data_IF_293542856784
#
_entry.id   IF_293542856784
#
_cell.length_a   1.000
_cell.length_b   1.000
_cell.length_c   1.000
_cell.angle_alpha   90.00
_cell.angle_beta   90.00
_cell.angle_gamma   90.00
#
_symmetry.space_group_name_H-M   'P 1'
#
loop_
_entity.id
_entity.type
_entity.pdbx_description
1 polymer ?
#
# COMPACT_ATOMS: atom_id res chain seq x y z
N UNK A 1 5.29 38.77 22.38
CA UNK A 1 5.02 39.29 21.47
C UNK A 1 5.44 37.79 20.77
N UNK A 2 4.60 36.84 20.29
CA UNK A 2 4.59 35.85 19.58
C UNK A 2 5.24 35.70 18.95
N UNK A 3 6.51 34.94 18.73
CA UNK A 3 7.57 34.68 17.15
C UNK A 3 6.88 33.01 17.07
N UNK A 4 5.88 33.38 15.89
CA UNK A 4 5.46 31.14 15.40
C UNK A 4 6.59 30.39 15.21
N UNK A 5 5.95 29.45 15.91
CA UNK A 5 6.47 28.07 15.45
C UNK A 5 6.28 27.56 14.19
N UNK A 6 7.20 27.40 13.37
CA UNK A 6 6.89 26.98 11.91
C UNK A 6 6.95 25.42 12.12
N UNK A 7 5.71 25.16 12.02
CA UNK A 7 5.60 23.68 12.57
C UNK A 7 5.91 23.48 10.61
N UNK A 8 6.97 23.08 10.64
CA UNK A 8 7.54 22.29 9.21
C UNK A 8 6.58 20.85 9.21
N UNK A 9 5.57 20.95 8.31
CA UNK A 9 4.89 19.85 7.77
C UNK A 9 5.97 19.02 7.50
N UNK A 10 5.84 17.68 7.80
CA UNK A 10 6.28 16.67 7.37
C UNK A 10 6.16 16.34 5.72
N UNK A 11 7.43 17.05 5.22
CA UNK A 11 7.18 16.90 3.58
C UNK A 11 6.82 15.78 3.26
N UNK A 12 5.30 15.43 2.09
CA UNK A 12 4.66 14.14 2.01
C UNK A 12 5.59 13.60 1.68
N UNK A 13 5.92 12.57 2.24
CA UNK A 13 6.61 11.47 1.59
C UNK A 13 5.68 10.39 0.98
N UNK A 14 6.07 11.26 -0.36
CA UNK A 14 5.31 10.12 -1.53
C UNK A 14 5.84 8.98 -1.45
N UNK A 15 5.23 8.16 -1.09
CA UNK A 15 6.44 6.94 -0.81
C UNK A 15 6.62 6.29 -2.92
N UNK A 16 8.00 6.89 -3.13
CA UNK A 16 8.00 6.57 -5.05
C UNK A 16 8.06 4.97 -4.99
N UNK A 17 7.27 3.87 -4.79
CA UNK A 17 6.97 2.75 -4.64
C UNK A 17 5.09 2.52 -5.47
N UNK A 18 5.49 1.72 -6.40
CA UNK A 18 4.02 0.87 -6.37
C UNK A 18 4.82 -0.40 -6.49
N UNK A 19 3.48 -1.17 -6.40
CA UNK A 19 3.00 -2.84 -5.89
C UNK A 19 2.48 -3.18 -6.74
N UNK A 20 2.86 -5.11 -7.05
CA UNK A 20 2.40 -5.62 -7.87
C UNK A 20 1.71 -6.51 -6.80
N UNK A 21 0.24 -6.71 -6.90
CA UNK A 21 -0.53 -7.96 -6.08
C UNK A 21 -1.08 -9.03 -7.05
N UNK A 22 -0.24 -10.18 -6.82
CA UNK A 22 -0.59 -11.66 -7.86
C UNK A 22 -1.72 -11.86 -6.71
N UNK A 23 -2.90 -11.68 -7.82
CA UNK A 23 -4.44 -12.35 -7.13
C UNK A 23 -3.92 -13.73 -8.32
N UNK A 24 -4.64 -14.63 -7.83
CA UNK A 24 -5.17 -15.61 -8.24
C UNK A 24 -5.28 -16.30 -9.82
N UNK A 25 -5.93 -15.20 -10.80
CA UNK A 25 -5.55 -14.97 -11.90
C UNK A 25 -5.54 -13.56 -12.66
N UNK A 26 -5.03 -13.05 -11.90
CA UNK A 26 -4.72 -11.33 -12.32
C UNK A 26 -3.40 -10.73 -11.78
N UNK A 27 -2.62 -9.38 -11.98
CA UNK A 27 -1.74 -8.91 -11.22
C UNK A 27 -2.14 -7.64 -11.11
N UNK A 28 -2.61 -6.53 -10.02
CA UNK A 28 -3.07 -5.50 -9.71
C UNK A 28 -2.18 -4.81 -9.30
N UNK A 29 -2.00 -3.69 -9.93
CA UNK A 29 -1.30 -2.40 -9.56
C UNK A 29 -1.65 -1.63 -8.24
N UNK A 30 -1.11 -1.26 -7.32
CA UNK A 30 -1.10 -0.91 -5.93
C UNK A 30 -0.06 0.44 -5.94
N UNK A 31 -1.09 1.61 -4.74
CA UNK A 31 0.07 2.78 -4.52
C UNK A 31 -0.14 2.03 -3.26
N UNK A 32 1.13 1.79 -3.23
CA UNK A 32 1.94 1.93 -1.82
C UNK A 32 1.48 3.89 -0.77
N UNK A 33 0.65 3.60 0.20
CA UNK A 33 0.33 4.21 1.61
C UNK A 33 1.68 4.22 2.50
N UNK A 34 1.83 2.98 3.34
CA UNK A 34 2.75 2.98 3.96
C UNK A 34 3.35 1.49 3.92
N UNK A 35 4.69 1.93 4.02
CA UNK A 35 5.84 0.58 4.12
C UNK A 35 6.63 0.75 5.48
N UNK A 36 5.84 -0.23 6.58
CA UNK A 36 6.95 0.11 7.47
C UNK A 36 7.46 -1.71 8.20
N UNK A 37 7.84 -2.05 9.07
CA UNK A 37 8.28 -3.22 9.18
C UNK A 37 7.21 -4.29 10.00
N UNK A 38 6.32 -4.48 10.50
CA UNK A 38 5.28 -4.78 10.39
C UNK A 38 3.96 -4.71 9.91
N UNK A 39 3.82 -3.60 9.20
CA UNK A 39 2.32 -3.25 8.29
C UNK A 39 2.35 -2.38 6.98
N UNK A 40 1.99 -3.14 5.93
CA UNK A 40 1.92 -2.71 4.82
C UNK A 40 0.67 -1.53 4.41
N UNK A 41 0.53 -1.13 4.14
CA UNK A 41 -0.73 -0.09 3.73
C UNK A 41 -0.73 0.06 2.31
N UNK A 42 -1.57 -0.56 1.23
CA UNK A 42 -2.15 -0.30 -0.07
C UNK A 42 -3.44 -0.04 -0.86
N UNK A 43 -3.50 0.80 -1.66
CA UNK A 43 -4.46 1.61 -2.26
C UNK A 43 -4.60 0.72 -3.59
N UNK A 44 -6.02 -0.25 -3.85
CA UNK A 44 -5.64 -1.02 -4.77
C UNK A 44 -6.80 -1.02 -5.70
N UNK A 45 -7.58 -1.69 -7.08
CA UNK A 45 -8.47 -1.64 -7.22
C UNK A 45 -9.43 -2.72 -6.59
N UNK A 46 -10.84 -2.35 -5.92
CA UNK A 46 -11.70 -3.52 -5.35
C UNK A 46 -12.16 -4.75 -6.36
N UNK A 47 -11.41 -4.81 -7.46
CA UNK A 47 -11.49 -5.80 -7.81
C UNK A 47 -10.62 -7.27 -7.52
N UNK A 48 -10.10 -6.79 -6.96
CA UNK A 48 -8.95 -7.82 -6.15
C UNK A 48 -10.07 -8.82 -5.28
N UNK A 49 -9.37 -10.01 -5.23
CA UNK A 49 -10.35 -10.84 -4.63
C UNK A 49 -10.07 -11.43 -3.10
N UNK A 50 -8.83 -10.19 -2.55
CA UNK A 50 -8.52 -10.75 -1.42
C UNK A 50 -9.15 -9.92 -0.35
N UNK A 51 -9.57 -11.01 1.27
CA UNK A 51 -10.21 -10.75 2.21
C UNK A 51 -9.13 -10.91 3.35
N UNK A 52 -10.12 -10.91 4.89
CA UNK A 52 -9.40 -10.52 6.00
C UNK A 52 -8.74 -11.78 6.25
N UNK A 53 -7.69 -11.76 6.58
CA UNK A 53 -7.00 -13.33 6.93
C UNK A 53 -6.17 -13.68 5.36
N UNK A 54 -6.66 -13.68 4.33
CA UNK A 54 -5.87 -14.20 3.39
C UNK A 54 -4.24 -14.08 2.98
N UNK A 55 -3.68 -14.96 2.80
CA UNK A 55 -2.25 -14.49 2.16
C UNK A 55 -2.12 -13.82 1.02
N UNK A 56 -1.26 -13.01 1.12
CA UNK A 56 -0.76 -11.82 -0.24
C UNK A 56 0.46 -11.92 -0.68
N UNK A 57 0.72 -12.37 -1.84
CA UNK A 57 1.90 -11.71 -2.60
C UNK A 57 2.27 -11.27 -3.36
N UNK A 58 3.73 -10.50 -3.22
CA UNK A 58 3.85 -9.37 -3.95
C UNK A 58 4.92 -8.73 -4.32
N UNK A 59 5.25 -7.75 -5.29
CA UNK A 59 6.20 -7.18 -5.43
C UNK A 59 6.38 -5.67 -5.34
N UNK A 60 7.47 -5.14 -4.63
CA UNK A 60 7.27 -3.80 -4.31
C UNK A 60 8.20 -3.44 -4.99
N UNK A 61 8.36 -2.48 -6.31
CA UNK A 61 8.95 -1.43 -7.14
C UNK A 61 9.57 0.16 -6.62
N UNK A 62 10.42 0.44 -6.77
CA UNK A 62 11.04 1.95 -6.99
C UNK A 62 10.99 2.68 -7.74
N UNK A 63 10.28 4.41 -7.88
CA UNK A 63 10.00 4.22 -8.93
C UNK A 63 10.99 4.55 -9.97
N UNK A 64 12.43 4.58 -9.18
CA UNK A 64 13.27 4.94 -10.10
C UNK A 64 14.46 3.30 -10.54
N UNK A 65 14.20 2.20 -9.80
CA UNK A 65 14.96 1.08 -9.80
C UNK A 65 14.03 0.22 -10.47
N UNK A 66 15.21 -0.52 -11.11
CA UNK A 66 14.56 -1.81 -11.89
C UNK A 66 14.56 -2.97 -10.69
N UNK A 67 15.09 -2.79 -9.53
CA UNK A 67 15.17 -3.76 -8.86
C UNK A 67 14.11 -3.42 -8.00
N UNK A 68 13.29 -4.59 -7.73
CA UNK A 68 12.22 -5.19 -7.14
C UNK A 68 12.14 -5.78 -5.41
N UNK A 69 11.79 -5.75 -4.63
CA UNK A 69 11.40 -6.58 -3.39
C UNK A 69 10.37 -7.73 -3.19
N UNK A 70 10.09 -8.52 -3.62
CA UNK A 70 9.32 -9.45 -3.49
C UNK A 70 8.50 -9.33 -1.42
N UNK A 71 7.42 -9.48 -1.51
CA UNK A 71 6.97 -9.31 -0.06
C UNK A 71 5.94 -10.19 0.25
N UNK A 72 5.75 -10.88 1.33
CA UNK A 72 4.55 -11.62 1.35
C UNK A 72 3.63 -11.16 2.92
N UNK A 73 2.37 -11.31 3.19
CA UNK A 73 1.80 -10.83 4.17
C UNK A 73 0.54 -11.21 4.38
N UNK A 74 -0.20 -10.80 5.67
CA UNK A 74 -1.41 -11.40 5.49
C UNK A 74 -2.45 -10.26 5.73
N UNK A 75 -3.70 -10.29 5.21
CA UNK A 75 -4.76 -9.11 4.94
C UNK A 75 -5.11 -8.67 6.52
N UNK A 76 -4.74 -8.21 7.28
CA UNK A 76 -5.02 -7.78 8.66
C UNK A 76 -6.90 -6.80 8.78
N UNK A 77 -6.76 -5.92 7.09
CA UNK A 77 -8.33 -5.12 7.12
C UNK A 77 -8.11 -4.71 5.62
N UNK A 78 -9.31 -4.63 5.19
CA UNK A 78 -10.17 -4.36 3.72
C UNK A 78 -11.10 -3.00 4.28
N UNK A 79 -10.60 -2.11 3.03
CA UNK A 79 -11.69 -1.17 3.52
C UNK A 79 -12.00 -0.67 2.04
N UNK A 80 -13.46 -0.52 1.78
CA UNK A 80 -13.72 -0.15 0.51
C UNK A 80 -13.73 1.54 0.45
N UNK A 81 -12.96 2.09 -0.37
CA UNK A 81 -12.85 3.56 -0.62
C UNK A 81 -14.30 3.66 -1.35
N UNK A 82 -15.05 4.83 -0.64
CA UNK A 82 -16.20 5.49 -1.92
C UNK A 82 -15.69 5.99 -2.30
N UNK A 83 -15.58 6.12 -3.33
CA UNK A 83 -14.96 7.14 -4.39
C UNK A 83 -16.42 7.75 -5.56
N UNK A 84 -16.83 8.71 -5.42
CA UNK A 84 -18.01 9.49 -6.09
C UNK A 84 -17.47 9.49 -7.33
N UNK A 85 -16.21 9.50 -8.40
CA UNK A 85 -16.03 9.73 -9.49
C UNK A 85 -14.97 8.76 -9.97
N UNK A 86 -14.59 7.96 -9.22
CA UNK A 86 -13.74 6.99 -9.95
C UNK A 86 -13.95 5.41 -10.13
N UNK A 87 -13.07 4.25 -10.58
CA UNK A 87 -13.54 2.96 -10.15
C UNK A 87 -13.38 2.88 -8.63
N UNK A 88 -14.11 1.42 -8.19
CA UNK A 88 -14.34 1.32 -6.86
C UNK A 88 -12.77 0.82 -6.40
N UNK A 89 -12.38 1.47 -5.35
CA UNK A 89 -10.95 1.12 -5.02
C UNK A 89 -11.37 0.66 -3.59
N UNK A 90 -10.16 -0.22 -3.13
CA UNK A 90 -10.29 -0.67 -1.71
C UNK A 90 -8.63 -0.36 -1.14
N UNK A 91 -8.84 -0.18 0.23
CA UNK A 91 -7.34 0.02 1.21
C UNK A 91 -7.72 -1.25 1.60
N UNK A 92 -5.98 -2.21 1.67
CA UNK A 92 -5.39 -3.09 2.18
C UNK A 92 -4.53 -3.17 3.09
N UNK A 93 -4.83 -3.05 4.31
CA UNK A 93 -3.62 -3.37 5.08
C UNK A 93 -2.90 -5.08 5.92
N UNK A 94 -2.12 -5.01 5.23
CA UNK A 94 -1.30 -6.18 5.25
C UNK A 94 -0.08 -6.07 6.75
N UNK A 95 -0.35 -7.85 7.35
CA UNK A 95 0.73 -8.04 8.72
C UNK A 95 1.87 -8.82 7.70
N UNK A 96 2.82 -8.17 7.65
CA UNK A 96 4.31 -8.86 7.42
C UNK A 96 5.16 -9.16 8.34
N UNK A 97 5.78 -9.88 8.20
CA UNK A 97 6.94 -10.03 9.52
C UNK A 97 8.39 -10.30 8.63
N UNK A 98 8.53 -8.93 7.70
CA UNK A 98 9.39 -9.05 6.74
C UNK A 98 10.35 -7.55 7.18
N UNK A 99 11.21 -7.53 7.47
CA UNK A 99 12.04 -5.68 7.38
C UNK A 99 12.10 -5.41 6.13
N UNK A 100 11.37 -4.32 5.56
CA UNK A 100 11.79 -3.69 4.58
C UNK A 100 12.43 -2.26 5.05
#
# INVERSE_FOLDING_TARGET
MSAAIFVRKPASMIPKFYVELFDSESVFLASAQLIGKKALRFIVDSKVSYKKGDGVHGRLYGLKSKLFLPFAGIVKERRELQSKFYTKLCELVLESDEEF
#
